data_IF_584374731980
#
_entry.id   IF_584374731980
#
_cell.length_a   1.000
_cell.length_b   1.000
_cell.length_c   1.000
_cell.angle_alpha   90.00
_cell.angle_beta   90.00
_cell.angle_gamma   90.00
#
_symmetry.space_group_name_H-M   'P 1'
#
loop_
_entity.id
_entity.type
_entity.pdbx_description
1 polymer ?
#
# COMPACT_ATOMS: atom_id res chain seq x y z
N UNK A 1 16.37 12.50 -7.13
CA UNK A 1 16.34 10.75 -6.46
C UNK A 1 15.74 10.29 -7.94
N UNK A 2 16.58 8.85 -7.44
CA UNK A 2 15.97 7.82 -8.75
C UNK A 2 14.81 7.31 -8.39
N UNK A 3 13.82 7.76 -9.52
CA UNK A 3 12.41 7.18 -9.23
C UNK A 3 12.38 5.43 -10.03
N UNK A 4 12.24 4.31 -9.29
CA UNK A 4 11.77 3.31 -9.67
C UNK A 4 10.58 3.03 -9.89
N UNK A 5 10.10 2.70 -11.31
CA UNK A 5 9.13 1.70 -11.37
C UNK A 5 8.45 0.46 -10.87
N UNK A 6 7.84 0.33 -9.90
CA UNK A 6 6.90 -0.84 -8.99
C UNK A 6 5.89 -0.93 -9.63
N UNK A 7 5.40 -2.43 -10.33
CA UNK A 7 3.84 -3.20 -10.33
C UNK A 7 3.94 -3.96 -9.36
N UNK A 8 3.18 -3.62 -8.35
CA UNK A 8 2.70 -4.75 -7.58
C UNK A 8 1.10 -4.90 -7.73
N UNK A 9 0.58 -6.68 -7.81
CA UNK A 9 -0.39 -7.05 -8.07
C UNK A 9 -0.79 -7.15 -6.24
N UNK A 10 -2.27 -6.87 -6.04
CA UNK A 10 -2.78 -6.69 -4.86
C UNK A 10 -4.04 -7.15 -4.41
N UNK A 11 -4.67 -7.95 -3.62
CA UNK A 11 -6.46 -8.32 -3.61
C UNK A 11 -7.43 -7.35 -4.03
N UNK A 12 -8.28 -7.61 -4.67
CA UNK A 12 -9.33 -6.14 -4.78
C UNK A 12 -9.70 -5.04 -3.63
N UNK A 13 -10.01 -5.82 -2.83
CA UNK A 13 -10.16 -5.42 -1.16
C UNK A 13 -9.03 -4.49 -0.33
N UNK A 14 -7.67 -4.47 -0.67
CA UNK A 14 -6.43 -3.71 -0.69
C UNK A 14 -6.92 -2.58 -1.92
N UNK A 15 -7.09 -2.97 -3.14
CA UNK A 15 -7.10 -1.96 -4.18
C UNK A 15 -8.28 -0.58 -3.97
N UNK A 16 -9.08 -1.02 -3.43
CA UNK A 16 -10.36 -0.42 -3.17
C UNK A 16 -10.04 0.16 -1.63
N UNK A 17 -9.81 -0.29 -0.55
CA UNK A 17 -8.99 0.31 0.35
C UNK A 17 -8.40 1.60 0.37
N UNK A 18 -7.23 1.36 -0.74
CA UNK A 18 -6.47 2.82 -1.38
C UNK A 18 -7.69 3.71 -1.84
N UNK A 19 -8.19 3.38 -2.55
CA UNK A 19 -9.57 4.45 -3.29
C UNK A 19 -10.63 5.29 -2.28
N UNK A 20 -10.87 4.12 -1.07
CA UNK A 20 -11.49 4.90 0.25
C UNK A 20 -10.45 5.89 0.61
N UNK A 21 -9.05 5.22 0.95
CA UNK A 21 -8.18 6.38 1.78
C UNK A 21 -7.79 7.75 1.08
N UNK A 22 -7.81 7.52 -0.52
CA UNK A 22 -7.96 8.73 -1.18
C UNK A 22 -9.45 9.82 -1.17
N UNK A 23 -10.50 9.24 -1.23
CA UNK A 23 -11.70 9.81 -0.79
C UNK A 23 -11.72 10.23 0.24
N UNK A 24 -10.91 10.15 1.28
CA UNK A 24 -10.97 10.48 3.27
C UNK A 24 -10.06 11.81 2.78
N UNK A 25 -9.05 11.76 2.16
CA UNK A 25 -8.09 12.93 2.06
C UNK A 25 -8.98 13.97 1.33
N UNK A 26 -9.39 13.70 0.45
CA UNK A 26 -10.02 14.29 -0.53
C UNK A 26 -11.31 15.53 0.04
N UNK A 27 -11.96 14.59 1.38
CA UNK A 27 -12.86 15.23 1.78
C UNK A 27 -12.25 15.97 2.89
N UNK A 28 -10.64 16.00 3.03
CA UNK A 28 -10.33 17.43 3.66
C UNK A 28 -9.62 18.01 2.89
N UNK A 29 -9.91 18.19 1.45
CA UNK A 29 -9.61 19.15 0.95
C UNK A 29 -7.66 18.69 0.23
N UNK A 30 -7.89 17.48 0.89
CA UNK A 30 -6.33 17.33 0.22
C UNK A 30 -5.99 16.05 -0.65
N UNK A 31 -6.03 16.47 -2.35
CA UNK A 31 -5.33 15.85 -3.15
C UNK A 31 -4.05 14.36 -3.27
N UNK A 32 -4.47 13.89 -2.78
CA UNK A 32 -3.46 12.13 -3.02
C UNK A 32 -3.59 11.58 -3.98
N UNK A 33 -1.89 11.21 -4.67
CA UNK A 33 -1.60 10.21 -5.33
C UNK A 33 -1.65 8.90 -4.75
N UNK A 34 -1.79 7.81 -5.60
CA UNK A 34 -1.48 6.14 -4.84
C UNK A 34 -0.47 5.85 -4.46
N UNK A 35 1.12 6.48 -5.13
CA UNK A 35 2.00 6.42 -4.98
C UNK A 35 2.38 7.25 -3.72
N UNK A 36 1.60 7.99 -3.38
CA UNK A 36 2.01 9.45 -2.20
C UNK A 36 1.44 8.21 -0.43
N UNK A 37 -0.18 7.72 -0.75
CA UNK A 37 -0.19 7.31 0.16
C UNK A 37 0.32 6.07 0.73
N UNK A 38 1.12 5.16 -0.27
CA UNK A 38 1.94 4.08 -0.14
C UNK A 38 3.20 4.47 0.57
N UNK A 39 3.91 5.85 -0.03
CA UNK A 39 5.09 5.80 0.78
C UNK A 39 4.63 6.48 1.87
N UNK A 40 3.11 6.96 2.20
CA UNK A 40 3.10 7.14 3.61
C UNK A 40 2.71 6.13 4.63
N UNK A 41 2.34 4.98 4.44
CA UNK A 41 1.98 3.70 4.55
C UNK A 41 3.28 3.21 5.19
N UNK A 42 4.46 3.18 4.34
CA UNK A 42 5.86 2.85 4.49
C UNK A 42 6.61 3.71 5.98
N UNK A 43 6.47 4.98 5.86
CA UNK A 43 6.85 6.06 6.70
C UNK A 43 6.26 5.55 8.08
N UNK A 44 4.82 5.39 7.91
CA UNK A 44 4.10 5.02 9.27
C UNK A 44 4.51 3.43 9.83
N UNK A 45 4.63 2.84 9.00
CA UNK A 45 5.54 1.36 8.90
C UNK A 45 6.75 1.25 9.77
N UNK A 46 7.54 2.54 9.48
CA UNK A 46 9.47 2.40 9.75
C UNK A 46 8.68 3.00 11.41
N UNK A 47 8.37 3.81 11.58
CA UNK A 47 8.21 4.30 13.12
C UNK A 47 7.42 3.57 14.06
N UNK A 48 6.99 2.62 13.29
CA UNK A 48 6.39 1.32 14.65
C UNK A 48 6.77 0.19 15.41
N UNK A 49 7.03 0.17 16.57
CA UNK A 49 7.19 -0.80 17.57
C UNK A 49 7.22 -1.72 16.58
N UNK A 50 8.46 -2.79 16.51
CA UNK A 50 8.91 -4.38 16.30
C UNK A 50 7.71 -5.06 16.30
N UNK A 51 7.57 -5.26 17.16
CA UNK A 51 6.28 -6.28 17.75
C UNK A 51 4.98 -6.26 16.93
N UNK A 52 4.53 -4.76 16.94
CA UNK A 52 3.48 -4.22 16.19
C UNK A 52 3.63 -4.48 14.52
N UNK A 53 4.92 -4.04 14.55
CA UNK A 53 5.42 -3.94 13.05
C UNK A 53 4.46 -5.58 12.68
N UNK A 54 5.36 -6.62 13.17
CA UNK A 54 5.47 -8.40 12.52
C UNK A 54 3.61 -8.97 12.91
N UNK A 55 3.16 -8.19 13.90
CA UNK A 55 1.70 -8.35 13.87
C UNK A 55 0.76 -7.95 12.66
N UNK A 56 1.26 -6.61 12.42
CA UNK A 56 0.49 -5.85 10.94
C UNK A 56 1.10 -6.81 9.40
N UNK A 57 2.52 -7.25 9.65
CA UNK A 57 2.78 -8.25 8.62
C UNK A 57 2.22 -9.26 8.74
N UNK A 58 2.01 -10.01 9.58
CA UNK A 58 1.42 -11.57 9.66
C UNK A 58 0.10 -11.32 9.39
N UNK A 59 -0.64 -10.47 9.82
CA UNK A 59 -2.59 -10.39 9.34
C UNK A 59 -2.13 -9.95 7.73
N UNK A 60 -1.53 -9.70 6.83
CA UNK A 60 -1.81 -9.32 5.34
C UNK A 60 -1.76 -10.78 5.24
N UNK A 61 -2.77 -11.13 4.64
CA UNK A 61 -2.90 -12.40 3.36
C UNK A 61 -2.35 -12.61 2.28
N UNK A 62 -1.20 -13.89 2.35
CA UNK A 62 -0.70 -13.67 1.38
C UNK A 62 -1.42 -13.87 0.22
N UNK A 63 -1.09 -12.88 -0.99
CA UNK A 63 -1.48 -12.94 -2.44
C UNK A 63 -0.80 -13.95 -3.08
N UNK A 64 -1.73 -15.44 -3.45
CA UNK A 64 -0.75 -16.08 -4.59
C UNK A 64 -0.52 -15.39 -5.97
N UNK A 65 0.04 -14.19 -5.58
CA UNK A 65 0.73 -13.77 -6.95
C UNK A 65 0.44 -15.22 -8.31
N UNK A 66 0.15 -15.45 -9.05
CA UNK A 66 0.66 -15.58 -11.05
C UNK A 66 0.58 -14.70 -11.46
N UNK A 67 2.62 -14.84 -11.50
CA UNK A 67 3.31 -14.28 -12.18
C UNK A 67 2.53 -14.57 -13.69
N UNK A 68 2.27 -13.23 -14.25
CA UNK A 68 2.71 -13.32 -16.08
C UNK A 68 3.93 -13.96 -16.67
N UNK A 69 3.92 -15.53 -16.63
CA UNK A 69 5.12 -15.59 -17.09
C UNK A 69 5.39 -14.84 -18.36
N UNK A 70 6.36 -14.35 -18.86
CA UNK A 70 6.81 -13.35 -19.86
C UNK A 70 6.94 -14.43 -20.80
N UNK A 71 5.37 -14.14 -21.35
CA UNK A 71 5.59 -15.28 -22.79
C UNK A 71 6.36 -14.49 -24.01
#
# INVERSE_FOLDING_TARGET
>A
MKVIRDSFTMPEYDHAKLAQLKKKCLAEGVQVKKSELLRAGLAALEVMPLKRLLIEVQAVTKVKTGRPGKA
#
